data_IF_513639283077
#
_entry.id   IF_513639283077
#
_cell.length_a   1.000
_cell.length_b   1.000
_cell.length_c   1.000
_cell.angle_alpha   90.00
_cell.angle_beta   90.00
_cell.angle_gamma   90.00
#
_symmetry.space_group_name_H-M   'P 1'
#
loop_
_entity.id
_entity.type
_entity.pdbx_description
1 polymer ?
#
# COMPACT_ATOMS: atom_id res chain seq x y z
N UNK A 1 -7.21 -8.97 -30.59
CA UNK A 1 -6.09 -7.93 -30.93
C UNK A 1 -5.28 -8.31 -30.22
N UNK A 2 -3.91 -9.36 -30.25
CA UNK A 2 -2.65 -9.27 -30.31
C UNK A 2 -2.22 -8.13 -29.38
N UNK A 3 -2.04 -8.67 -28.02
CA UNK A 3 -1.82 -8.05 -26.69
C UNK A 3 -0.20 -7.28 -27.02
N UNK A 4 0.31 -6.26 -27.17
CA UNK A 4 1.53 -6.24 -27.48
C UNK A 4 2.54 -5.83 -25.61
N UNK A 5 3.35 -7.15 -26.01
CA UNK A 5 3.61 -7.56 -24.49
C UNK A 5 5.28 -6.69 -24.62
N UNK A 6 5.71 -6.11 -25.03
CA UNK A 6 7.16 -5.52 -25.40
C UNK A 6 7.50 -5.06 -24.24
N UNK A 7 8.63 -4.41 -23.28
CA UNK A 7 8.61 -3.76 -22.04
C UNK A 7 7.78 -2.15 -21.92
N UNK A 8 7.83 -1.65 -23.40
CA UNK A 8 6.74 -0.27 -23.86
C UNK A 8 5.39 -0.46 -23.90
N UNK A 9 5.39 -1.86 -24.04
CA UNK A 9 3.62 -2.70 -24.76
C UNK A 9 3.23 -3.14 -23.37
N UNK A 10 3.68 -3.50 -22.27
CA UNK A 10 3.38 -3.90 -20.78
C UNK A 10 3.21 -2.12 -20.20
N UNK A 11 3.89 -1.56 -20.47
CA UNK A 11 3.77 0.00 -19.67
C UNK A 11 2.73 0.54 -20.06
N UNK A 12 2.29 0.62 -20.88
CA UNK A 12 1.49 1.34 -21.85
C UNK A 12 -0.32 0.36 -21.39
N UNK A 13 0.15 -0.98 -21.47
CA UNK A 13 -0.90 -1.52 -21.04
C UNK A 13 -1.62 -1.79 -19.69
N UNK A 14 -0.38 -1.41 -18.61
CA UNK A 14 -0.67 -0.99 -17.32
C UNK A 14 -1.77 0.35 -17.07
N UNK A 15 -1.44 1.08 -18.17
CA UNK A 15 -1.24 2.24 -18.10
C UNK A 15 -2.67 2.83 -18.53
N UNK A 16 -2.90 2.48 -19.52
CA UNK A 16 -4.09 1.94 -20.00
C UNK A 16 -5.91 1.46 -19.41
N UNK A 17 -5.14 0.57 -18.77
CA UNK A 17 -5.61 -0.23 -17.69
C UNK A 17 -6.12 0.49 -16.21
N UNK A 18 -5.04 1.17 -15.96
CA UNK A 18 -5.46 2.34 -14.94
C UNK A 18 -6.31 3.78 -15.16
N UNK A 19 -5.74 4.00 -16.15
CA UNK A 19 -5.66 5.66 -16.61
C UNK A 19 -7.01 5.83 -17.63
N UNK A 20 -7.11 5.19 -18.34
CA UNK A 20 -7.83 4.81 -19.82
C UNK A 20 -7.15 5.23 -20.97
N UNK A 21 -6.07 5.23 -20.22
CA UNK A 21 -4.75 6.20 -21.92
C UNK A 21 -3.58 5.87 -21.73
N UNK A 22 -2.00 5.38 -22.29
CA UNK A 22 -1.36 4.96 -22.74
C UNK A 22 0.05 5.61 -21.57
N UNK A 23 -0.73 6.97 -21.22
CA UNK A 23 0.18 7.77 -20.67
C UNK A 23 1.89 8.05 -21.20
N UNK A 24 2.02 7.85 -22.47
CA UNK A 24 2.79 8.01 -23.16
C UNK A 24 3.25 9.48 -23.11
N UNK A 25 4.60 9.87 -22.63
CA UNK A 25 5.63 11.08 -22.19
C UNK A 25 5.43 12.26 -23.40
N UNK A 26 4.99 13.55 -23.17
CA UNK A 26 5.08 14.17 -24.03
C UNK A 26 5.91 14.19 -25.19
N UNK A 27 6.01 14.84 -26.21
CA UNK A 27 6.32 14.79 -27.41
C UNK A 27 6.96 16.11 -27.47
N UNK A 28 8.37 16.34 -27.63
CA UNK A 28 8.92 17.51 -28.22
C UNK A 28 8.15 18.87 -29.28
N UNK A 29 7.67 19.33 -29.24
CA UNK A 29 7.11 20.48 -29.66
C UNK A 29 5.26 19.67 -30.66
N UNK A 30 4.91 18.73 -29.65
CA UNK A 30 3.53 18.15 -29.70
C UNK A 30 2.38 19.09 -28.77
N UNK A 31 1.46 20.10 -29.13
CA UNK A 31 0.60 20.09 -28.12
C UNK A 31 -0.38 19.43 -27.70
N UNK A 32 -0.37 18.44 -26.95
CA UNK A 32 -1.09 17.17 -26.98
C UNK A 32 -2.63 18.01 -26.22
N UNK A 33 -3.90 17.15 -26.25
CA UNK A 33 -4.32 17.72 -25.68
C UNK A 33 -4.84 17.38 -24.53
N UNK A 34 -5.74 18.10 -23.26
CA UNK A 34 -5.65 17.53 -22.45
C UNK A 34 -6.28 15.96 -22.38
N UNK A 35 -5.57 15.27 -21.43
CA UNK A 35 -6.31 13.73 -21.75
C UNK A 35 -7.53 13.73 -20.61
N UNK A 36 -8.57 13.40 -20.68
CA UNK A 36 -10.12 13.25 -20.05
C UNK A 36 -9.30 12.61 -18.90
N UNK A 37 -9.51 13.24 -17.72
CA UNK A 37 -9.13 12.84 -16.30
C UNK A 37 -9.47 11.77 -15.54
N UNK A 38 -10.69 11.10 -15.89
CA UNK A 38 -11.05 9.69 -15.98
C UNK A 38 -11.27 8.65 -17.11
N UNK A 39 -10.80 7.45 -16.77
CA UNK A 39 -10.79 6.62 -17.39
C UNK A 39 -9.93 5.34 -16.57
N UNK A 40 -10.72 3.87 -17.68
CA UNK A 40 -9.79 2.51 -16.56
C UNK A 40 -10.76 2.58 -14.96
N UNK A 41 -9.53 2.31 -14.17
CA UNK A 41 -9.77 2.31 -12.72
C UNK A 41 -9.87 3.56 -12.07
N UNK A 42 -9.86 4.63 -12.46
CA UNK A 42 -9.91 6.05 -11.76
C UNK A 42 -8.59 6.39 -11.78
N UNK A 43 -7.30 6.09 -11.94
CA UNK A 43 -6.00 6.72 -12.13
C UNK A 43 -5.58 7.96 -13.01
N UNK A 44 -4.96 8.89 -13.11
CA UNK A 44 -4.19 9.46 -14.00
C UNK A 44 -2.99 9.29 -14.19
N UNK A 45 -2.95 9.78 -15.38
CA UNK A 45 -1.75 9.95 -16.01
C UNK A 45 -0.60 11.13 -15.61
N UNK A 46 0.31 10.37 -14.85
CA UNK A 46 1.59 11.85 -14.55
C UNK A 46 2.00 12.01 -15.30
N UNK A 47 2.95 13.17 -15.00
CA UNK A 47 3.97 13.90 -16.00
C UNK A 47 5.35 13.41 -15.41
N UNK A 48 6.36 13.01 -15.85
CA UNK A 48 7.53 12.77 -15.03
C UNK A 48 8.34 14.36 -14.80
N UNK A 49 8.17 15.22 -15.36
CA UNK A 49 7.78 16.69 -14.96
C UNK A 49 7.54 17.32 -14.04
N UNK A 50 6.52 16.69 -13.54
CA UNK A 50 6.02 17.11 -12.13
C UNK A 50 6.46 16.41 -10.86
N UNK A 51 7.24 15.66 -11.11
CA UNK A 51 8.20 14.81 -10.24
C UNK A 51 9.61 15.77 -9.60
N UNK A 52 9.37 16.37 -8.40
CA UNK A 52 10.39 16.79 -7.59
C UNK A 52 11.55 15.97 -7.14
N UNK A 53 12.40 15.77 -7.60
CA UNK A 53 13.33 14.62 -7.22
C UNK A 53 14.66 15.17 -5.86
N UNK A 54 14.26 16.37 -5.29
CA UNK A 54 14.88 16.44 -4.53
C UNK A 54 14.30 16.50 -2.66
N UNK A 55 12.97 16.03 -3.02
CA UNK A 55 11.75 15.82 -2.16
C UNK A 55 11.13 14.36 -2.26
N UNK A 56 10.90 13.96 -3.24
CA UNK A 56 10.57 12.95 -4.07
C UNK A 56 9.36 12.72 -3.82
N UNK A 57 8.64 14.14 -4.84
CA UNK A 57 7.19 14.27 -4.70
C UNK A 57 6.68 14.47 -5.99
N UNK A 58 5.71 14.04 -6.50
CA UNK A 58 4.86 14.74 -7.58
C UNK A 58 3.75 16.06 -7.39
N UNK A 59 4.66 17.33 -7.44
CA UNK A 59 4.20 18.35 -6.89
C UNK A 59 2.51 18.70 -7.27
N UNK A 60 2.60 18.48 -9.03
CA UNK A 60 1.16 19.19 -9.31
C UNK A 60 -0.04 17.97 -8.34
N UNK A 61 0.38 17.03 -8.60
CA UNK A 61 -0.75 16.06 -7.84
C UNK A 61 -0.97 16.46 -6.00
N UNK A 62 0.16 16.79 -5.38
CA UNK A 62 0.28 17.17 -4.06
C UNK A 62 -0.82 18.63 -4.01
N UNK A 63 -0.30 19.50 -4.78
CA UNK A 63 -0.92 21.05 -4.71
C UNK A 63 -2.26 20.44 -5.25
N UNK A 64 -2.80 20.20 -6.36
CA UNK A 64 -4.10 19.88 -6.47
C UNK A 64 -5.18 18.94 -5.65
N UNK A 65 -4.56 18.51 -4.27
CA UNK A 65 -5.35 17.62 -3.27
C UNK A 65 -5.09 18.23 -2.48
N UNK A 66 -4.23 19.49 -1.73
CA UNK A 66 -4.43 20.27 -0.86
C UNK A 66 -5.41 21.35 -1.21
N UNK A 67 -5.33 21.73 -2.61
CA UNK A 67 -6.11 23.10 -3.02
C UNK A 67 -7.97 22.85 -2.61
N UNK A 68 -7.80 21.06 -3.59
CA UNK A 68 -9.64 20.23 -3.04
C UNK A 68 -9.83 20.01 -1.94
N UNK A 69 -9.24 19.94 -1.22
CA UNK A 69 -9.68 19.54 0.55
C UNK A 69 -9.44 20.41 1.82
N UNK A 70 -8.35 21.19 1.72
CA UNK A 70 -7.91 22.23 2.16
C UNK A 70 -7.49 23.41 2.18
N UNK A 71 -8.23 24.17 0.80
CA UNK A 71 -7.96 25.44 0.48
C UNK A 71 -6.96 26.71 1.11
N UNK A 72 -7.34 27.07 2.62
CA UNK A 72 -6.45 27.76 3.34
C UNK A 72 -5.51 27.17 3.39
N UNK A 73 -5.48 26.12 3.81
CA UNK A 73 -4.27 25.44 4.42
C UNK A 73 -3.06 25.47 3.42
N UNK A 74 -3.41 25.22 1.53
CA UNK A 74 -2.77 24.99 0.34
C UNK A 74 -2.51 26.68 0.33
N UNK A 75 -3.29 27.58 0.33
CA UNK A 75 -2.70 28.87 0.30
C UNK A 75 -1.21 29.42 1.02
N UNK A 76 -1.93 29.13 1.98
CA UNK A 76 -0.55 29.65 3.04
C UNK A 76 0.94 28.64 2.88
N UNK A 77 0.53 27.34 2.15
CA UNK A 77 2.06 26.90 2.16
C UNK A 77 2.83 27.33 0.71
N UNK A 78 2.28 27.86 -0.30
CA UNK A 78 2.47 28.69 -1.84
C UNK A 78 3.30 27.63 -2.63
N UNK A 79 2.74 26.56 -2.38
CA UNK A 79 3.15 25.56 -3.17
C UNK A 79 3.51 25.61 -5.07
N UNK A 80 2.81 26.78 -5.55
CA UNK A 80 3.42 27.72 -6.70
C UNK A 80 4.40 27.94 -7.16
N UNK A 81 4.90 28.48 -6.04
CA UNK A 81 6.16 29.41 -6.45
C UNK A 81 7.46 28.60 -5.96
N UNK A 82 8.79 28.62 -5.91
CA UNK A 82 9.46 28.04 -5.83
C UNK A 82 10.07 29.33 -4.76
N UNK A 83 9.49 29.01 -3.22
CA UNK A 83 10.05 30.16 -2.17
C UNK A 83 10.72 29.07 -0.95
N UNK A 84 10.93 30.32 -0.34
CA UNK A 84 11.46 29.81 0.76
C UNK A 84 10.22 28.62 1.78
N UNK A 85 9.03 29.58 2.06
CA UNK A 85 7.93 28.93 2.34
C UNK A 85 7.44 27.45 1.74
N UNK A 86 7.44 26.95 0.50
CA UNK A 86 7.11 25.75 -0.43
C UNK A 86 8.38 24.30 0.13
N UNK A 87 10.03 25.39 0.02
CA UNK A 87 10.86 24.25 0.71
C UNK A 87 11.01 24.22 1.84
N UNK A 88 10.53 24.94 2.98
CA UNK A 88 9.95 24.67 4.30
C UNK A 88 9.49 23.70 4.67
N UNK A 89 8.10 23.45 4.07
CA UNK A 89 6.94 22.66 3.81
C UNK A 89 7.71 21.05 3.51
N UNK A 90 8.32 21.44 2.63
CA UNK A 90 8.98 19.56 1.75
C UNK A 90 9.77 19.17 2.54
N UNK A 91 10.75 19.98 3.20
CA UNK A 91 11.43 19.79 3.73
C UNK A 91 10.88 18.91 5.42
N UNK A 92 10.32 19.53 6.07
CA UNK A 92 9.18 18.85 7.30
C UNK A 92 8.53 17.81 6.37
N UNK A 93 7.77 17.80 5.13
CA UNK A 93 7.13 16.39 4.43
C UNK A 93 8.12 15.24 4.45
N UNK A 94 8.73 15.78 3.96
CA UNK A 94 10.43 14.38 3.97
C UNK A 94 10.96 13.86 5.48
N UNK A 95 10.98 15.05 6.39
CA UNK A 95 11.32 14.19 7.39
C UNK A 95 10.62 13.92 8.03
N UNK A 96 9.27 14.20 8.25
CA UNK A 96 8.36 12.92 8.34
C UNK A 96 7.81 12.18 7.67
N UNK A 97 8.41 11.87 6.50
CA UNK A 97 8.59 10.46 5.64
C UNK A 97 9.29 9.81 6.06
N UNK A 98 10.87 10.20 6.33
CA UNK A 98 12.01 9.63 6.91
C UNK A 98 11.61 9.22 8.14
N UNK A 99 10.82 9.71 9.14
CA UNK A 99 10.61 8.88 10.37
C UNK A 99 9.59 8.03 10.53
N UNK A 100 8.73 8.50 9.38
CA UNK A 100 7.28 7.36 10.23
C UNK A 100 7.10 7.08 9.07
N UNK A 101 7.80 6.85 7.51
CA UNK A 101 7.84 6.43 6.27
C UNK A 101 6.21 6.87 5.90
N UNK A 102 6.05 6.57 4.09
CA UNK A 102 5.08 6.92 3.52
C UNK A 102 3.59 6.49 4.05
N UNK A 103 3.83 5.60 4.61
CA UNK A 103 2.17 5.01 5.37
C UNK A 103 1.97 5.68 6.32
N UNK A 104 2.91 5.78 7.35
CA UNK A 104 2.44 6.86 8.59
C UNK A 104 1.97 7.89 7.75
N UNK A 105 2.54 8.63 6.87
CA UNK A 105 2.29 10.00 6.39
C UNK A 105 1.03 10.33 5.95
N UNK A 106 0.64 9.37 5.11
CA UNK A 106 -0.76 9.41 4.45
C UNK A 106 -1.82 8.98 5.82
N UNK A 107 -1.23 8.18 6.76
CA UNK A 107 -2.69 7.78 7.99
C UNK A 107 -2.84 8.77 8.81
N UNK A 108 -1.26 9.72 9.02
CA UNK A 108 -1.66 10.30 10.10
C UNK A 108 -1.74 11.74 9.69
N UNK A 109 -1.45 12.36 8.31
CA UNK A 109 -0.98 13.63 7.99
C UNK A 109 0.29 14.16 8.67
N UNK A 110 0.50 15.41 8.74
CA UNK A 110 1.57 16.22 8.55
C UNK A 110 1.32 17.43 9.49
N UNK A 111 1.92 17.70 10.64
CA UNK A 111 1.56 18.94 11.28
C UNK A 111 2.66 20.04 10.65
N UNK A 112 2.36 21.21 9.89
CA UNK A 112 3.51 22.04 9.79
C UNK A 112 3.39 23.55 10.58
N UNK A 113 4.06 24.20 11.88
CA UNK A 113 3.22 25.01 12.43
C UNK A 113 2.04 24.84 13.54
N UNK A 114 1.40 25.85 12.75
CA UNK A 114 -0.31 25.52 13.41
C UNK A 114 -1.21 24.62 12.41
N UNK A 115 -0.74 24.27 11.66
CA UNK A 115 -1.66 23.88 10.53
C UNK A 115 -1.36 22.21 10.59
N UNK A 116 -2.08 21.39 10.31
CA UNK A 116 -2.26 19.95 9.81
C UNK A 116 -2.67 19.98 8.83
N UNK A 117 -2.33 18.77 8.01
CA UNK A 117 -2.33 18.71 6.63
C UNK A 117 -2.92 17.45 6.98
N UNK A 118 -3.76 16.75 5.82
CA UNK A 118 -4.15 15.16 5.56
C UNK A 118 -3.49 15.07 4.17
N UNK A 119 -3.06 13.74 4.07
CA UNK A 119 -2.66 13.63 3.17
C UNK A 119 -3.22 12.58 1.95
N UNK A 120 -4.35 11.68 2.98
CA UNK A 120 -4.84 10.92 2.36
C UNK A 120 -6.22 10.61 3.22
N UNK A 121 -7.27 10.34 1.79
CA UNK A 121 -8.60 10.72 2.36
C UNK A 121 -9.17 8.75 2.44
N UNK A 122 -9.27 7.88 3.33
CA UNK A 122 -9.70 7.05 3.65
C UNK A 122 -10.68 6.47 3.05
N UNK A 123 -11.54 5.13 3.46
CA UNK A 123 -12.55 4.06 3.06
C UNK A 123 -13.43 5.12 3.86
N UNK A 124 -14.44 6.12 2.79
CA UNK A 124 -15.37 6.81 3.36
C UNK A 124 -15.96 6.03 5.02
N UNK A 125 -17.08 6.13 5.44
CA UNK A 125 -18.00 5.52 6.40
C UNK A 125 -19.52 6.09 5.45
N UNK A 126 -20.53 5.14 5.51
CA UNK A 126 -21.79 5.19 5.20
C UNK A 126 -22.45 6.46 5.65
N UNK A 127 -22.70 7.08 4.65
CA UNK A 127 -23.23 8.40 4.65
C UNK A 127 -22.91 9.60 5.45
N UNK A 128 -21.59 9.65 5.01
CA UNK A 128 -20.61 10.70 4.94
C UNK A 128 -20.36 11.36 3.91
N UNK A 129 -21.32 12.33 3.52
CA UNK A 129 -21.23 12.85 2.10
C UNK A 129 -19.62 13.71 2.02
N UNK A 130 -19.01 14.40 3.73
CA UNK A 130 -17.94 15.30 3.54
C UNK A 130 -16.58 14.24 3.12
N UNK A 131 -16.64 12.94 3.78
CA UNK A 131 -15.41 12.02 3.74
C UNK A 131 -15.37 11.25 2.51
N UNK A 132 -17.02 11.14 1.51
CA UNK A 132 -16.85 10.91 0.57
C UNK A 132 -16.38 11.62 0.02
N UNK A 133 -16.53 13.02 -0.63
CA UNK A 133 -16.14 14.06 -1.19
C UNK A 133 -14.47 14.20 -1.29
N UNK A 134 -14.33 13.93 0.29
CA UNK A 134 -12.86 14.02 0.48
C UNK A 134 -11.63 12.78 -0.47
N UNK A 135 -12.65 11.85 -0.30
CA UNK A 135 -12.08 10.61 -0.70
C UNK A 135 -12.02 10.48 -1.99
N UNK A 136 -12.89 11.29 -2.82
CA UNK A 136 -12.70 11.55 -4.16
C UNK A 136 -11.93 12.31 -4.86
N UNK A 137 -11.56 13.40 -3.80
CA UNK A 137 -10.53 13.90 -4.32
C UNK A 137 -8.88 13.37 -4.58
N UNK A 138 -9.05 12.45 -3.98
CA UNK A 138 -8.01 11.55 -3.82
C UNK A 138 -7.18 11.65 -5.57
N UNK A 139 -6.17 11.76 -5.65
CA UNK A 139 -5.46 11.72 -6.60
C UNK A 139 -4.19 10.25 -6.78
N UNK A 140 -4.87 9.70 -7.65
CA UNK A 140 -4.00 8.12 -8.10
C UNK A 140 -3.05 8.23 -8.80
N UNK A 141 -1.56 8.69 -9.28
CA UNK A 141 -1.35 8.72 -10.55
C UNK A 141 -0.49 7.95 -10.83
N UNK A 142 -0.10 7.55 -12.26
CA UNK A 142 1.09 6.58 -12.51
C UNK A 142 1.90 7.64 -13.34
N UNK A 143 2.95 7.61 -13.56
CA UNK A 143 3.92 8.08 -14.17
C UNK A 143 4.97 6.71 -14.79
N UNK A 144 5.10 6.52 -16.32
CA UNK A 144 6.01 6.36 -16.66
C UNK A 144 7.31 6.88 -17.17
N UNK A 145 8.43 6.00 -17.50
CA UNK A 145 9.70 6.55 -17.42
C UNK A 145 10.05 7.20 -16.08
N UNK A 146 10.10 7.21 -14.87
CA UNK A 146 9.71 7.95 -13.78
C UNK A 146 11.62 8.07 -13.19
N UNK A 147 11.90 9.57 -13.50
CA UNK A 147 13.47 9.71 -13.92
C UNK A 147 13.71 10.02 -12.51
N UNK A 148 14.03 9.41 -11.64
CA UNK A 148 14.01 9.90 -10.21
C UNK A 148 15.10 10.11 -9.37
N UNK A 149 16.38 10.23 -10.06
CA UNK A 149 17.90 10.47 -9.53
C UNK A 149 18.29 12.10 -10.02
N UNK A 150 18.26 12.63 -8.68
CA UNK A 150 19.02 14.11 -8.60
C UNK A 150 20.75 14.33 -9.33
N UNK A 151 21.01 13.24 -8.87
CA UNK A 151 22.26 13.34 -9.22
C UNK A 151 22.40 12.37 -10.58
N UNK A 152 22.09 11.77 -11.00
CA UNK A 152 22.06 10.51 -12.01
C UNK A 152 20.70 10.82 -12.85
N UNK A 153 20.60 12.05 -13.84
CA UNK A 153 19.17 12.76 -14.12
C UNK A 153 18.74 11.54 -15.48
N UNK A 154 19.56 10.51 -15.80
CA UNK A 154 19.32 9.93 -16.91
C UNK A 154 18.79 8.26 -16.47
N UNK A 155 18.46 8.08 -14.90
CA UNK A 155 18.11 7.39 -14.32
C UNK A 155 16.48 6.74 -14.70
N UNK A 156 15.97 5.91 -14.79
CA UNK A 156 14.65 6.05 -14.63
C UNK A 156 14.15 4.85 -14.52
N UNK A 157 13.03 4.71 -13.72
CA UNK A 157 12.07 3.20 -13.53
C UNK A 157 10.95 3.40 -14.23
N UNK A 158 10.74 1.86 -15.30
CA UNK A 158 9.32 1.91 -16.11
C UNK A 158 8.23 2.35 -15.43
N UNK A 159 7.98 2.35 -14.33
CA UNK A 159 6.69 2.91 -13.50
C UNK A 159 6.77 3.65 -12.02
N UNK A 160 6.32 4.73 -11.77
CA UNK A 160 5.92 5.13 -10.57
C UNK A 160 5.08 5.51 -9.84
N UNK A 161 4.09 4.82 -9.21
CA UNK A 161 3.03 5.40 -8.93
C UNK A 161 2.64 6.19 -7.34
N UNK A 162 1.85 6.96 -7.67
CA UNK A 162 1.63 8.20 -6.56
C UNK A 162 0.46 8.26 -5.88
N UNK A 163 0.58 7.89 -4.72
CA UNK A 163 -1.30 8.90 -4.24
C UNK A 163 -0.88 10.22 -3.53
N UNK A 164 -1.82 11.17 -3.90
CA UNK A 164 -1.65 12.63 -3.56
C UNK A 164 -0.52 13.27 -4.04
N UNK A 165 0.20 12.80 -4.37
CA UNK A 165 1.75 13.37 -5.04
C UNK A 165 3.21 12.61 -4.09
N UNK A 166 2.79 11.47 -3.43
CA UNK A 166 3.53 10.58 -2.42
C UNK A 166 3.74 9.24 -3.24
N UNK A 167 5.01 8.99 -3.12
CA UNK A 167 5.39 7.60 -3.92
C UNK A 167 5.11 6.48 -2.70
N UNK A 168 3.86 5.85 -3.80
CA UNK A 168 3.39 3.97 -2.99
C UNK A 168 4.07 2.92 -3.60
N UNK A 169 4.38 2.91 -5.10
CA UNK A 169 5.14 1.92 -5.48
C UNK A 169 6.09 1.93 -6.90
N UNK A 170 7.11 1.47 -6.91
CA UNK A 170 7.91 1.45 -8.33
C UNK A 170 7.94 0.13 -8.98
N UNK A 171 7.90 0.18 -10.21
CA UNK A 171 8.17 -1.06 -11.36
C UNK A 171 9.46 -1.32 -12.05
N UNK A 172 9.72 -2.32 -12.22
CA UNK A 172 10.72 -2.80 -13.35
C UNK A 172 9.85 -4.22 -13.91
N UNK A 173 9.71 -3.66 -15.32
CA UNK A 173 8.97 -4.68 -15.90
C UNK A 173 9.62 -5.31 -17.02
N UNK A 174 9.65 -6.94 -17.40
CA UNK A 174 10.21 -7.22 -18.07
C UNK A 174 9.39 -8.26 -18.97
N UNK A 175 9.88 -9.11 -20.27
CA UNK A 175 8.72 -9.30 -20.92
C UNK A 175 9.50 -11.09 -21.88
N UNK A 176 8.77 -11.94 -21.79
CA UNK A 176 9.35 -13.19 -22.01
C UNK A 176 9.38 -12.85 -23.69
N UNK A 177 8.86 -12.23 -23.98
CA UNK A 177 9.49 -12.04 -26.08
C UNK A 177 10.88 -11.63 -26.25
N UNK A 178 11.47 -10.70 -25.04
CA UNK A 178 12.84 -9.86 -24.82
C UNK A 178 13.58 -10.97 -24.13
N UNK A 179 13.28 -12.31 -23.76
CA UNK A 179 14.22 -13.48 -23.32
C UNK A 179 14.38 -12.59 -21.88
N UNK A 180 13.60 -11.98 -21.34
CA UNK A 180 13.56 -11.53 -20.19
C UNK A 180 12.80 -11.74 -18.96
N UNK A 181 12.82 -11.96 -17.93
CA UNK A 181 12.15 -12.57 -16.96
C UNK A 181 11.59 -11.65 -15.50
N UNK A 182 11.19 -11.70 -14.89
CA UNK A 182 11.13 -11.61 -13.19
C UNK A 182 12.05 -11.24 -12.49
N UNK A 183 13.11 -12.71 -12.76
CA UNK A 183 14.05 -12.14 -11.76
C UNK A 183 15.28 -11.45 -12.39
N UNK A 184 15.10 -11.18 -13.56
CA UNK A 184 16.17 -9.88 -14.49
C UNK A 184 15.77 -8.31 -13.80
N UNK A 185 14.30 -8.58 -13.77
CA UNK A 185 14.21 -7.20 -13.24
C UNK A 185 13.88 -7.48 -11.54
N UNK A 186 14.39 -8.36 -10.87
CA UNK A 186 14.72 -8.58 -9.26
C UNK A 186 16.52 -8.44 -9.42
N UNK A 187 17.00 -8.73 -10.33
CA UNK A 187 18.87 -8.36 -10.70
C UNK A 187 18.80 -6.75 -10.78
N UNK A 188 17.51 -6.18 -11.75
CA UNK A 188 17.64 -5.02 -11.96
C UNK A 188 17.90 -3.64 -11.17
N UNK A 189 16.81 -4.11 -9.86
CA UNK A 189 16.45 -3.77 -8.56
C UNK A 189 18.11 -3.90 -7.81
N UNK A 190 18.39 -4.97 -7.77
CA UNK A 190 19.24 -5.24 -6.77
C UNK A 190 20.87 -4.96 -6.91
N UNK A 191 21.00 -4.67 -8.65
CA UNK A 191 22.35 -3.86 -8.97
C UNK A 191 22.38 -2.74 -9.60
N UNK A 192 21.36 -2.07 -10.02
CA UNK A 192 20.97 -0.85 -11.04
C UNK A 192 20.88 0.16 -9.81
N UNK A 193 19.86 0.07 -8.92
CA UNK A 193 18.89 0.86 -8.32
C UNK A 193 20.37 1.05 -6.65
N UNK A 194 20.28 2.13 -6.57
CA UNK A 194 21.54 2.48 -5.53
C UNK A 194 20.10 2.66 -3.97
N UNK A 195 20.16 1.86 -3.36
CA UNK A 195 19.31 2.20 -2.10
C UNK A 195 19.80 3.68 -1.66
N UNK A 196 20.48 4.62 -1.26
CA UNK A 196 20.79 5.89 -1.03
C UNK A 196 20.27 6.81 -1.96
N UNK A 197 19.48 6.36 -3.01
CA UNK A 197 18.87 7.21 -3.76
C UNK A 197 17.63 7.65 -2.86
N UNK A 198 16.95 8.72 -3.05
CA UNK A 198 15.73 9.35 -1.61
C UNK A 198 14.51 8.21 -1.96
N UNK A 199 14.01 7.98 -3.15
CA UNK A 199 13.53 7.36 -3.64
C UNK A 199 13.26 6.13 -3.38
N UNK A 200 14.54 5.42 -2.78
CA UNK A 200 14.61 4.16 -2.62
C UNK A 200 15.18 3.79 -0.74
N UNK A 201 15.19 5.03 -0.25
CA UNK A 201 15.03 4.86 1.30
C UNK A 201 13.88 4.25 2.32
N UNK A 202 14.29 3.70 2.95
CA UNK A 202 13.25 2.82 3.92
C UNK A 202 12.06 3.34 3.78
N UNK A 203 10.63 3.32 3.91
CA UNK A 203 9.53 3.97 4.25
C UNK A 203 9.29 4.77 2.55
N UNK A 204 10.19 4.84 1.88
CA UNK A 204 9.85 6.11 1.04
C UNK A 204 9.10 5.94 0.12
N UNK A 205 9.41 4.35 -0.33
CA UNK A 205 7.90 3.92 -1.26
C UNK A 205 7.84 2.67 -0.39
N UNK A 206 5.93 2.69 -0.57
CA UNK A 206 5.23 0.99 0.32
C UNK A 206 6.12 -0.58 -0.15
N UNK A 207 6.40 -0.17 -1.65
CA UNK A 207 6.44 -1.49 -2.39
C UNK A 207 7.65 -1.60 -3.80
N UNK A 208 8.36 -2.28 -4.13
CA UNK A 208 8.85 -2.45 -5.15
C UNK A 208 8.34 -3.76 -6.23
N UNK A 209 7.94 -3.24 -7.40
CA UNK A 209 7.29 -4.38 -7.98
C UNK A 209 8.39 -4.79 -9.03
N UNK A 210 8.70 -6.12 -8.99
CA UNK A 210 9.30 -6.65 -10.68
C UNK A 210 8.18 -7.66 -11.19
N UNK A 211 8.10 -7.37 -12.00
CA UNK A 211 7.16 -8.33 -12.93
C UNK A 211 7.11 -8.39 -14.38
N UNK A 212 7.07 -9.65 -14.85
CA UNK A 212 6.81 -10.17 -16.20
C UNK A 212 4.99 -10.17 -16.39
N UNK A 213 5.00 -11.01 -17.40
CA UNK A 213 3.53 -11.32 -18.15
C UNK A 213 3.04 -13.09 -17.71
N UNK A 214 3.89 -13.29 -16.61
CA UNK A 214 3.65 -14.83 -15.51
C UNK A 214 3.97 -14.33 -14.25
N UNK A 215 4.35 -13.75 -13.88
CA UNK A 215 5.09 -13.70 -12.15
C UNK A 215 5.01 -11.76 -12.26
N UNK A 216 4.46 -11.75 -10.37
CA UNK A 216 5.03 -10.79 -9.82
C UNK A 216 6.11 -11.19 -8.43
N UNK A 217 6.83 -10.22 -8.70
CA UNK A 217 7.46 -10.39 -7.07
C UNK A 217 7.53 -9.37 -6.73
N UNK A 218 7.66 -8.48 -5.40
CA UNK A 218 7.82 -7.79 -4.35
C UNK A 218 8.91 -7.54 -3.70
N UNK A 219 9.01 -6.27 -3.06
CA UNK A 219 10.48 -6.16 -1.92
C UNK A 219 9.71 -5.05 -1.22
N UNK A 220 10.09 -5.00 0.11
CA UNK A 220 9.40 -3.64 0.86
C UNK A 220 10.51 -2.33 1.14
N UNK A 221 12.22 -3.05 0.62
CA UNK A 221 13.22 -2.37 1.02
C UNK A 221 14.29 -2.83 0.18
N UNK A 222 14.23 -1.57 -0.26
CA UNK A 222 15.55 -2.01 -1.40
C UNK A 222 16.96 -2.20 -0.14
N UNK A 223 18.12 -3.13 -0.54
CA UNK A 223 19.06 -3.22 -0.08
C UNK A 223 20.81 -3.63 -0.60
N UNK A 224 20.43 -3.24 -1.81
CA UNK A 224 21.36 -3.12 -3.01
C UNK A 224 21.09 -4.98 -3.36
N UNK A 225 22.32 -5.92 -3.15
CA UNK A 225 22.27 -6.91 -3.93
C UNK A 225 21.75 -7.78 -2.46
N UNK A 226 21.52 -7.47 -1.33
CA UNK A 226 20.36 -8.28 -0.02
C UNK A 226 19.35 -7.47 0.18
N UNK A 227 18.23 -6.94 -1.23
CA UNK A 227 17.46 -7.08 -1.35
C UNK A 227 16.77 -8.06 -1.40
N UNK A 228 15.58 -8.37 -0.70
CA UNK A 228 14.53 -9.71 -0.97
C UNK A 228 13.46 -9.33 -1.08
N UNK A 229 13.12 -10.18 -2.10
CA UNK A 229 12.19 -10.08 -3.75
C UNK A 229 10.95 -11.45 -2.90
N UNK A 230 9.65 -11.09 -2.76
CA UNK A 230 8.47 -12.23 -2.49
C UNK A 230 7.78 -12.49 -3.62
N UNK A 231 7.68 -13.65 -3.50
CA UNK A 231 6.36 -13.95 -4.57
C UNK A 231 5.12 -13.19 -4.04
N UNK A 232 4.46 -12.48 -5.38
CA UNK A 232 3.40 -11.82 -4.93
C UNK A 232 2.15 -12.81 -6.03
N UNK A 233 2.17 -13.98 -6.06
CA UNK A 233 1.86 -14.81 -7.55
C UNK A 233 0.50 -14.84 -6.50
N UNK A 234 -0.75 -15.99 -7.13
CA UNK A 234 -1.96 -15.65 -6.83
C UNK A 234 -2.05 -17.31 -6.11
N UNK A 235 -1.16 -18.23 -6.72
CA UNK A 235 -1.04 -19.65 -6.17
C UNK A 235 -1.37 -20.65 -7.72
N UNK A 236 -1.08 -21.78 -8.34
CA UNK A 236 -1.50 -22.55 -9.39
C UNK A 236 -1.84 -23.88 -9.19
N UNK A 237 -2.26 -24.93 -9.10
CA UNK A 237 -2.61 -26.33 -8.99
C UNK A 237 -2.05 -26.56 -7.45
N UNK A 238 -2.17 -25.71 -6.41
CA UNK A 238 -1.50 -26.27 -5.11
C UNK A 238 0.13 -25.84 -5.03
N UNK A 239 0.53 -25.25 -6.30
CA UNK A 239 2.07 -24.65 -6.55
C UNK A 239 1.99 -23.45 -6.48
N UNK A 240 3.20 -22.66 -6.84
CA UNK A 240 3.53 -21.10 -7.21
C UNK A 240 3.19 -20.71 -8.77
N UNK A 241 3.34 -19.92 -8.65
CA UNK A 241 3.23 -18.84 -9.64
C UNK A 241 1.56 -18.75 -9.86
N UNK A 242 1.27 -17.99 -11.53
CA UNK A 242 0.10 -17.34 -11.60
C UNK A 242 -1.24 -18.33 -12.45
N UNK A 243 -2.48 -18.85 -12.27
CA UNK A 243 -3.16 -19.48 -12.91
C UNK A 243 -2.78 -18.63 -14.49
N UNK A 244 -3.81 -19.22 -15.57
CA UNK A 244 -3.52 -19.33 -16.74
C UNK A 244 -5.15 -18.00 -17.01
N UNK A 245 -4.47 -17.11 -17.82
CA UNK A 245 -5.82 -16.29 -17.98
C UNK A 245 -6.13 -16.54 -19.34
N UNK A 246 -7.26 -16.68 -20.32
CA UNK A 246 -7.65 -16.64 -20.85
C UNK A 246 -7.76 -15.41 -21.87
N UNK A 247 -8.32 -13.98 -20.37
CA UNK A 247 -8.51 -12.81 -20.96
C UNK A 247 -7.68 -11.81 -21.26
N UNK A 248 -6.42 -12.44 -20.85
CA UNK A 248 -5.00 -11.65 -20.76
C UNK A 248 -3.57 -12.04 -20.03
N UNK A 249 -3.04 -11.28 -19.62
CA UNK A 249 -1.44 -11.50 -18.53
C UNK A 249 -2.11 -12.29 -17.65
N UNK A 250 -1.23 -12.97 -16.76
CA UNK A 250 -1.42 -14.29 -15.84
C UNK A 250 -1.25 -13.23 -14.58
N UNK A 251 -0.67 -11.68 -15.08
CA UNK A 251 0.13 -10.58 -13.86
C UNK A 251 -0.89 -9.83 -13.45
N UNK A 252 -2.12 -9.75 -15.19
CA UNK A 252 -3.32 -8.84 -14.61
C UNK A 252 -4.01 -8.62 -13.60
N UNK A 253 -3.92 -9.43 -12.61
CA UNK A 253 -5.02 -8.96 -11.41
C UNK A 253 -3.75 -8.36 -10.62
N UNK A 254 -2.97 -7.76 -10.74
CA UNK A 254 -2.02 -6.82 -10.09
C UNK A 254 -2.68 -5.37 -10.40
N UNK A 255 -3.10 -4.87 -11.53
CA UNK A 255 -3.46 -3.53 -11.87
C UNK A 255 -5.03 -3.93 -11.89
N UNK A 256 -5.52 -5.08 -12.18
CA UNK A 256 -7.16 -5.32 -12.42
C UNK A 256 -7.77 -5.29 -10.95
N UNK A 257 -7.15 -6.16 -9.71
CA UNK A 257 -7.55 -6.08 -8.85
C UNK A 257 -7.03 -5.39 -7.50
N UNK A 258 -5.36 -5.19 -7.63
CA UNK A 258 -4.73 -4.76 -6.34
C UNK A 258 -4.61 -3.58 -6.34
N UNK A 259 -4.39 -2.72 -8.04
CA UNK A 259 -3.87 -1.32 -7.48
C UNK A 259 -5.09 -0.64 -7.88
N UNK A 260 -6.67 -1.36 -8.10
CA UNK A 260 -7.66 -0.17 -8.22
C UNK A 260 -7.54 0.66 -7.12
N UNK A 261 -8.44 2.16 -7.02
CA UNK A 261 -8.15 2.99 -6.08
C UNK A 261 -8.85 2.51 -4.59
N UNK A 262 -10.14 1.72 -4.78
CA UNK A 262 -10.21 1.15 -4.12
C UNK A 262 -9.19 -0.14 -3.27
N UNK A 263 -8.82 -1.33 -4.25
CA UNK A 263 -7.79 -2.08 -3.98
C UNK A 263 -6.15 -1.54 -2.93
N UNK A 264 -5.86 -0.42 -3.35
CA UNK A 264 -4.89 -0.03 -3.05
C UNK A 264 -5.12 0.97 -1.93
N UNK A 265 -6.80 1.93 -1.52
CA UNK A 265 -6.92 2.32 0.02
C UNK A 265 -7.32 0.98 0.52
N UNK A 266 -7.82 0.03 0.14
CA UNK A 266 -7.76 -0.91 1.54
C UNK A 266 -5.90 -1.22 1.82
N UNK A 267 -5.53 -1.54 1.08
CA UNK A 267 -4.21 -2.25 1.35
C UNK A 267 -3.44 -1.45 2.47
N UNK A 268 -3.53 0.30 2.07
CA UNK A 268 -2.70 1.36 2.71
C UNK A 268 -3.44 1.05 4.22
N UNK A 269 -5.12 1.42 4.20
CA UNK A 269 -5.56 1.83 5.30
C UNK A 269 -5.35 -0.16 6.61
N UNK A 270 -5.48 -1.42 5.61
CA UNK A 270 -6.18 -2.26 6.75
C UNK A 270 -4.63 -3.47 6.78
N UNK A 271 -3.46 -3.20 5.78
CA UNK A 271 -2.62 -4.31 5.57
C UNK A 271 -1.14 -3.67 5.76
N UNK A 272 -0.70 -2.31 5.01
CA UNK A 272 0.35 -1.99 4.98
C UNK A 272 1.24 -1.19 6.09
N UNK A 273 2.20 -1.64 6.98
CA UNK A 273 2.82 -0.73 7.94
C UNK A 273 3.64 -0.68 7.85
N UNK A 274 4.62 -0.03 9.21
CA UNK A 274 6.05 -0.08 9.72
C UNK A 274 5.85 -0.30 10.91
N UNK A 275 6.33 -1.72 11.37
CA UNK A 275 6.31 -2.36 12.51
C UNK A 275 7.76 -2.47 13.06
N UNK A 276 7.84 -1.48 14.52
CA UNK A 276 9.52 -1.98 14.94
C UNK A 276 9.54 -3.08 16.23
N UNK A 277 10.26 -3.67 16.07
CA UNK A 277 10.63 -4.74 16.72
C UNK A 277 12.30 -4.39 18.18
N UNK A 278 11.88 -4.48 18.95
CA UNK A 278 12.71 -4.86 19.81
C UNK A 278 13.55 -5.81 20.26
N UNK A 279 14.92 -6.23 19.51
CA UNK A 279 15.69 -7.21 19.41
C UNK A 279 15.80 -7.20 21.34
N UNK A 280 15.18 -8.81 21.49
CA UNK A 280 15.64 -9.04 23.20
C UNK A 280 16.77 -9.37 23.52
N UNK A 281 17.69 -9.58 22.81
CA UNK A 281 19.50 -9.70 23.16
C UNK A 281 19.97 -8.56 22.94
N UNK A 282 20.12 -7.79 22.39
CA UNK A 282 20.72 -6.76 21.86
C UNK A 282 19.95 -5.10 22.36
N UNK A 283 18.47 -5.37 22.75
CA UNK A 283 17.67 -3.77 22.87
C UNK A 283 17.65 -3.14 21.58
N UNK A 284 18.13 -3.24 20.31
CA UNK A 284 18.27 -2.81 19.06
C UNK A 284 16.83 -2.46 18.35
N UNK A 285 16.28 -1.19 18.49
CA UNK A 285 14.64 -1.57 17.45
C UNK A 285 15.25 -1.55 16.62
N UNK A 286 14.56 -2.36 15.73
CA UNK A 286 14.81 -2.98 14.42
C UNK A 286 13.17 -2.24 13.77
N UNK A 287 13.12 -1.31 12.66
CA UNK A 287 11.73 -1.06 11.93
C UNK A 287 12.09 -1.87 10.89
N UNK A 288 10.51 -2.89 10.60
CA UNK A 288 10.25 -3.45 9.29
C UNK A 288 9.07 -3.18 8.68
N UNK A 289 9.11 -3.26 7.30
CA UNK A 289 8.02 -2.45 6.41
C UNK A 289 7.58 -3.76 6.04
N UNK A 290 6.44 -3.42 6.09
CA UNK A 290 5.06 -4.63 6.22
C UNK A 290 4.18 -4.32 4.79
N UNK A 291 3.94 -4.80 3.58
CA UNK A 291 3.15 -5.42 2.56
C UNK A 291 2.44 -6.19 2.86
N UNK A 292 1.47 -7.05 2.35
CA UNK A 292 0.60 -8.16 2.56
C UNK A 292 1.20 -8.58 1.38
N UNK A 293 1.21 -10.14 2.01
CA UNK A 293 1.73 -11.31 0.58
C UNK A 293 0.36 -11.18 0.04
N UNK A 294 0.69 -12.10 -1.30
CA UNK A 294 -0.57 -11.98 -2.16
C UNK A 294 -2.02 -13.29 -1.53
N UNK A 295 -1.56 -14.36 -1.01
CA UNK A 295 -2.13 -15.27 -0.70
C UNK A 295 -2.99 -14.70 0.92
N UNK A 296 -2.00 -13.54 1.59
CA UNK A 296 -2.68 -13.02 3.05
C UNK A 296 -3.79 -12.23 2.84
N UNK A 297 -3.43 -11.40 1.97
CA UNK A 297 -4.66 -10.23 1.50
C UNK A 297 -5.99 -11.47 0.39
N UNK A 298 -5.43 -12.16 0.15
CA UNK A 298 -6.74 -13.16 -0.59
C UNK A 298 -7.49 -13.59 0.40
N UNK A 299 -6.96 -14.62 1.47
CA UNK A 299 -7.82 -14.99 2.11
C UNK A 299 -8.58 -14.14 3.33
N UNK A 300 -8.29 -12.61 3.87
CA UNK A 300 -8.42 -11.96 4.60
C UNK A 300 -9.91 -11.75 3.91
N UNK A 301 -9.61 -10.61 2.56
CA UNK A 301 -10.76 -10.83 1.64
C UNK A 301 -11.90 -11.60 1.28
N UNK A 302 -11.63 -12.56 1.38
CA UNK A 302 -12.51 -13.36 1.06
C UNK A 302 -13.18 -14.14 2.08
N UNK A 303 -12.48 -14.08 3.54
CA UNK A 303 -13.50 -14.20 4.96
C UNK A 303 -13.95 -13.10 4.94
N UNK A 304 -13.82 -12.02 4.53
CA UNK A 304 -14.74 -10.85 5.04
C UNK A 304 -15.90 -10.60 4.46
N UNK A 305 -15.62 -11.03 2.98
CA UNK A 305 -16.32 -11.09 1.83
C UNK A 305 -18.38 -11.91 2.08
N UNK A 306 -17.08 -13.52 2.73
CA UNK A 306 -18.35 -14.29 3.02
C UNK A 306 -19.06 -13.82 4.53
N UNK A 307 -18.03 -13.76 5.23
CA UNK A 307 -18.56 -13.08 6.70
C UNK A 307 -19.47 -11.98 6.76
N UNK A 308 -19.62 -10.85 5.58
CA UNK A 308 -20.43 -10.03 5.40
C UNK A 308 -21.60 -10.44 4.75
N UNK A 309 -21.50 -11.22 4.23
CA UNK A 309 -23.13 -12.17 3.40
C UNK A 309 -23.64 -12.52 3.96
N UNK A 310 -22.84 -13.77 4.73
CA UNK A 310 -23.62 -14.92 5.71
C UNK A 310 -23.76 -14.97 7.19
N UNK A 311 -22.92 -13.54 8.11
CA UNK A 311 -23.03 -12.95 8.87
C UNK A 311 -22.46 -14.13 9.90
N UNK A 312 -22.04 -14.28 11.10
CA UNK A 312 -21.91 -15.54 12.09
C UNK A 312 -22.09 -16.53 12.27
N UNK A 313 -21.53 -17.60 12.79
CA UNK A 313 -22.00 -18.97 12.83
C UNK A 313 -21.34 -20.17 11.71
N UNK A 314 -20.09 -19.49 10.79
CA UNK A 314 -19.53 -20.33 9.93
C UNK A 314 -18.26 -21.00 10.13
N UNK A 315 -17.58 -22.10 9.99
CA UNK A 315 -16.50 -22.48 10.13
C UNK A 315 -15.57 -22.39 9.21
N UNK A 316 -14.13 -21.94 9.09
CA UNK A 316 -13.54 -22.00 8.15
C UNK A 316 -12.22 -22.70 8.40
N UNK A 317 -11.58 -23.88 7.43
CA UNK A 317 -10.28 -23.98 7.55
C UNK A 317 -9.41 -23.37 6.80
N UNK A 318 -8.32 -22.85 7.10
CA UNK A 318 -7.18 -22.33 6.51
C UNK A 318 -5.50 -22.86 6.63
N UNK A 319 -5.52 -23.13 5.05
CA UNK A 319 -3.94 -24.31 5.75
C UNK A 319 -2.75 -23.54 4.74
N UNK A 320 -2.37 -22.69 5.47
CA UNK A 320 -0.66 -21.94 4.97
C UNK A 320 -0.02 -22.65 5.98
N UNK A 321 1.13 -22.46 5.03
CA UNK A 321 2.66 -22.98 5.59
C UNK A 321 3.25 -22.90 6.73
N UNK A 322 4.17 -23.05 7.17
CA UNK A 322 4.88 -22.23 8.31
C UNK A 322 5.74 -21.36 7.64
N UNK A 323 5.79 -20.32 8.25
CA UNK A 323 6.61 -18.90 7.97
C UNK A 323 5.90 -18.46 6.90
N UNK A 324 4.77 -18.76 6.29
CA UNK A 324 4.10 -18.05 5.17
C UNK A 324 3.50 -16.68 5.68
N UNK A 325 3.26 -16.30 6.93
CA UNK A 325 3.01 -15.08 7.99
C UNK A 325 1.52 -15.32 8.47
N UNK A 326 0.98 -16.09 9.15
CA UNK A 326 -0.41 -16.46 9.30
C UNK A 326 -0.82 -15.55 10.58
N UNK A 327 -0.08 -15.32 11.17
CA UNK A 327 0.09 -14.16 12.25
C UNK A 327 -0.39 -12.69 11.68
N UNK A 328 -0.31 -12.33 10.78
CA UNK A 328 -0.47 -11.34 10.33
C UNK A 328 -2.00 -11.31 9.22
N UNK A 329 -2.07 -12.57 9.03
CA UNK A 329 -3.98 -12.73 8.18
C UNK A 329 -4.62 -12.75 9.68
N UNK A 330 -4.38 -13.48 10.36
CA UNK A 330 -5.07 -13.20 11.71
C UNK A 330 -5.62 -11.99 12.80
N UNK A 331 -4.43 -11.10 12.71
CA UNK A 331 -4.52 -9.98 13.33
C UNK A 331 -5.09 -8.88 12.34
N UNK A 332 -5.17 -9.00 11.11
CA UNK A 332 -5.79 -8.23 9.87
C UNK A 332 -7.36 -8.37 9.60
N UNK A 333 -7.39 -9.46 10.03
CA UNK A 333 -9.07 -10.41 10.03
C UNK A 333 -9.70 -10.00 11.18
N UNK A 334 -8.70 -10.00 12.50
CA UNK A 334 -9.74 -9.75 13.52
C UNK A 334 -9.78 -8.47 13.50
N UNK A 335 -9.19 -7.43 13.19
CA UNK A 335 -9.22 -5.79 13.13
C UNK A 335 -10.29 -5.48 12.63
N UNK A 336 -10.41 -6.01 11.22
CA UNK A 336 -11.53 -5.52 10.28
C UNK A 336 -12.42 -6.15 10.41
N UNK A 337 -12.87 -7.05 10.99
CA UNK A 337 -13.78 -8.05 11.73
C UNK A 337 -14.89 -6.74 12.80
N UNK A 338 -13.98 -5.93 13.23
CA UNK A 338 -14.49 -5.17 14.32
C UNK A 338 -15.30 -3.93 13.56
N UNK A 339 -14.95 -3.77 12.34
CA UNK A 339 -15.58 -2.90 11.23
C UNK A 339 -17.19 -3.43 10.54
N UNK A 340 -17.08 -4.77 10.64
CA UNK A 340 -17.97 -5.42 9.90
C UNK A 340 -19.15 -5.33 10.25
N UNK A 341 -20.62 -4.60 9.52
CA UNK A 341 -21.83 -4.09 9.94
C UNK A 341 -22.77 -5.29 8.60
N UNK A 342 -23.54 -5.69 9.58
CA UNK A 342 -24.89 -6.19 8.74
C UNK A 342 -26.28 -5.61 9.29
N UNK A 343 -27.02 -4.61 8.36
CA UNK A 343 -28.24 -4.46 8.49
C UNK A 343 -28.37 -3.17 9.48
N UNK A 344 -27.03 -2.52 9.60
CA UNK A 344 -26.69 -1.46 10.35
C UNK A 344 -26.43 -1.97 12.18
N UNK A 345 -25.90 -3.18 12.16
CA UNK A 345 -25.20 -3.69 13.59
C UNK A 345 -23.99 -4.22 13.35
N UNK A 346 -23.13 -4.31 14.29
CA UNK A 346 -22.03 -4.98 14.33
C UNK A 346 -22.24 -6.41 13.61
N UNK A 347 -21.82 -7.73 12.89
CA UNK A 347 -22.32 -8.71 12.95
C UNK A 347 -21.62 -9.30 14.29
N UNK A 348 -20.03 -9.00 14.53
CA UNK A 348 -20.00 -9.29 16.41
C UNK A 348 -19.53 -8.04 17.19
N UNK A 349 -19.73 -8.89 18.46
CA UNK A 349 -20.05 -7.76 19.55
C UNK A 349 -18.57 -7.81 20.30
N UNK A 350 -17.82 -9.16 20.12
CA UNK A 350 -16.08 -9.49 20.63
C UNK A 350 -15.70 -10.63 19.54
N UNK A 351 -15.03 -10.39 19.36
CA UNK A 351 -13.99 -11.75 18.82
C UNK A 351 -12.67 -12.26 19.69
N UNK A 352 -12.28 -13.05 19.70
CA UNK A 352 -11.40 -14.29 20.43
C UNK A 352 -10.82 -14.54 19.39
N UNK A 353 -9.07 -14.46 19.72
CA UNK A 353 -7.75 -14.47 19.08
C UNK A 353 -7.95 -15.58 19.99
N UNK A 354 -7.58 -17.40 19.47
CA UNK A 354 -6.55 -18.33 20.79
C UNK A 354 -5.42 -18.45 19.60
N UNK A 355 -4.07 -18.46 20.45
CA UNK A 355 -3.17 -19.31 20.23
C UNK A 355 -2.45 -20.22 21.18
N UNK A 356 -1.54 -21.08 20.85
CA UNK A 356 -1.17 -21.99 20.92
C UNK A 356 0.24 -21.67 22.00
N UNK A 357 1.12 -20.52 21.62
CA UNK A 357 2.02 -19.82 21.67
C UNK A 357 2.40 -18.67 22.22
N UNK A 358 2.62 -18.12 23.47
CA UNK A 358 3.03 -16.65 24.03
C UNK A 358 3.48 -16.05 22.87
N UNK A 359 4.64 -16.24 22.05
CA UNK A 359 5.08 -15.13 21.22
C UNK A 359 4.25 -14.89 20.05
N UNK A 360 3.11 -16.08 19.23
CA UNK A 360 2.20 -15.69 18.55
C UNK A 360 1.67 -14.89 19.07
N UNK A 361 0.89 -14.44 20.36
CA UNK A 361 0.11 -13.51 20.83
C UNK A 361 1.12 -12.52 21.14
N UNK A 362 2.35 -12.59 21.45
CA UNK A 362 2.46 -10.83 21.12
C UNK A 362 2.52 -10.62 19.71
N UNK A 363 3.13 -11.02 18.94
CA UNK A 363 3.13 -10.47 17.23
C UNK A 363 1.43 -10.10 16.84
N UNK A 364 0.94 -11.64 17.28
CA UNK A 364 -1.12 -10.49 16.93
C UNK A 364 -1.59 -9.28 17.66
N UNK A 365 -0.71 -9.21 19.10
CA UNK A 365 -1.23 -8.13 20.04
C UNK A 365 -0.94 -6.90 19.03
N UNK A 366 0.54 -6.70 18.96
CA UNK A 366 1.73 -5.46 18.82
C UNK A 366 0.87 -5.41 16.78
N UNK A 367 0.87 -6.09 16.12
CA UNK A 367 -0.04 -5.84 14.78
C UNK A 367 -1.58 -4.94 14.92
N UNK A 368 -2.22 -5.47 15.89
CA UNK A 368 -3.61 -5.53 15.80
C UNK A 368 -3.55 -3.93 16.85
N UNK A 369 -2.79 -3.68 17.67
CA UNK A 369 -2.49 -2.26 18.66
C UNK A 369 -2.42 -1.01 17.56
N UNK A 370 -1.53 -1.82 16.66
CA UNK A 370 -0.82 -0.82 15.33
C UNK A 370 -2.69 -0.21 14.30
N UNK A 371 -3.57 -0.60 14.21
CA UNK A 371 -4.60 -0.81 13.38
C UNK A 371 -5.69 -0.14 14.10
N UNK A 372 -5.79 -1.01 15.48
CA UNK A 372 -6.48 0.02 16.68
C UNK A 372 -6.31 1.47 17.11
N UNK A 373 -6.97 2.33 16.64
CA UNK A 373 -7.03 3.69 17.48
C UNK A 373 -6.91 4.34 18.71
N UNK A 374 -7.61 2.98 19.55
CA UNK A 374 -7.72 2.92 20.72
C UNK A 374 -7.33 1.67 21.08
N UNK A 375 -6.39 1.34 22.50
CA UNK A 375 -6.12 1.02 23.68
C UNK A 375 -7.49 0.51 24.02
N UNK A 376 -8.61 1.27 24.46
CA UNK A 376 -9.01 0.76 25.04
C UNK A 376 -10.12 -0.38 24.48
N UNK A 377 -9.94 -0.95 22.73
CA UNK A 377 -10.74 -1.70 22.04
C UNK A 377 -10.38 -2.91 22.32
N UNK A 378 -9.13 -3.39 22.60
CA UNK A 378 -8.27 -4.37 23.07
C UNK A 378 -8.02 -5.53 24.32
N UNK A 379 -8.57 -6.12 24.80
CA UNK A 379 -7.83 -6.70 26.20
C UNK A 379 -7.36 -8.33 25.72
N UNK A 380 -6.19 -8.12 26.55
CA UNK A 380 -5.25 -9.37 26.44
C UNK A 380 -5.22 -10.15 27.89
N UNK A 381 -5.90 -11.48 27.67
CA UNK A 381 -6.24 -12.38 28.90
C UNK A 381 -4.86 -12.87 29.74
N UNK A 382 -4.66 -12.26 30.54
CA UNK A 382 -3.46 -13.39 31.28
C UNK A 382 -4.24 -14.10 31.89
N UNK A 383 -5.17 -14.37 32.37
CA UNK A 383 -5.79 -15.26 33.13
C UNK A 383 -7.32 -16.18 33.32
N UNK A 384 -7.60 -16.95 33.33
CA UNK A 384 -8.75 -16.64 33.32
C UNK A 384 -10.23 -16.05 33.51
N UNK A 385 -9.93 -15.61 34.58
CA UNK A 385 -10.77 -14.53 34.96
C UNK A 385 -10.77 -13.43 34.12
N UNK A 386 -9.76 -12.66 33.95
CA UNK A 386 -9.41 -11.40 33.00
C UNK A 386 -10.51 -11.78 31.50
N UNK A 387 -10.19 -13.17 30.47
CA UNK A 387 -11.27 -13.44 29.86
C UNK A 387 -12.61 -12.85 30.13
N UNK A 388 -13.20 -13.40 31.22
CA UNK A 388 -14.48 -12.93 31.80
C UNK A 388 -14.83 -11.21 32.19
N UNK A 389 -13.74 -10.59 32.28
CA UNK A 389 -13.47 -9.44 32.71
C UNK A 389 -13.91 -8.61 31.36
N UNK A 390 -13.12 -8.85 30.14
CA UNK A 390 -13.42 -8.16 29.02
C UNK A 390 -14.45 -8.32 28.23
N UNK A 391 -15.01 -9.63 28.58
CA UNK A 391 -16.53 -10.03 27.77
C UNK A 391 -17.35 -9.00 28.54
N UNK A 392 -17.55 -9.60 30.00
CA UNK A 392 -18.31 -8.23 30.25
C UNK A 392 -18.03 -6.51 30.26
N UNK A 393 -16.45 -6.10 29.99
CA UNK A 393 -16.38 -4.87 29.61
C UNK A 393 -16.80 -4.33 28.06
N UNK A 394 -17.09 -5.62 27.13
CA UNK A 394 -17.39 -5.47 25.81
C UNK A 394 -16.13 -4.77 25.04
N UNK A 395 -14.85 -5.44 25.22
CA UNK A 395 -13.93 -5.29 24.42
C UNK A 395 -13.81 -5.95 23.46
N UNK A 396 -13.70 -5.17 22.15
CA UNK A 396 -14.15 -5.56 20.56
C UNK A 396 -13.20 -6.97 20.16
N UNK A 397 -11.67 -6.71 20.87
CA UNK A 397 -10.91 -7.76 20.35
C UNK A 397 -10.37 -8.37 21.79
N UNK A 398 -10.22 -9.60 22.05
CA UNK A 398 -9.42 -10.79 23.07
C UNK A 398 -8.52 -11.37 22.70
N UNK A 399 -7.67 -11.42 23.24
CA UNK A 399 -6.31 -12.51 22.56
C UNK A 399 -5.98 -13.31 23.91
N UNK A 400 -6.26 -14.81 23.62
CA UNK A 400 -6.11 -15.44 24.74
C UNK A 400 -5.51 -16.87 24.26
N UNK A 401 -4.65 -17.71 25.29
CA UNK A 401 -3.78 -18.59 24.65
C UNK A 401 -5.11 -20.25 25.13
N UNK A 402 -4.75 -21.04 24.10
CA UNK A 402 -5.54 -22.29 24.89
C UNK A 402 -5.42 -23.02 25.76
N UNK A 403 -4.22 -22.54 27.06
CA UNK A 403 -4.20 -23.48 28.33
C UNK A 403 -4.80 -22.51 29.08
N UNK A 404 -5.17 -21.30 28.61
CA UNK A 404 -6.84 -20.65 29.41
C UNK A 404 -7.82 -20.43 29.45
#
# INVERSE_FOLDING_TARGET
>A
MKTDTRERGLERLICTALTGAPCDPPQLGVVQEPTPAYGGTGWICGDPADYDREYCVDLTQLRALLRATQPEAAEALDLDQDGPTRRKFLARLQSEISKRGTIGVLRHGVKHGPVHLDLFYGTPSPGNEKAHACYEANRFSITRQLRYSRDETQLALDLGLFVNGLPVATFELKNSLTKQTVEDAVQQYRRDRDPREKLFEFGRCVVHFAVDDHEVRMCTHLKGKASWFLPFNQGWSDGAGNPPNPDGLKTDYLWKRILTRAGLTDILENYAQIVEKTDARTVRKKREQIFPRYHQLDVVRKLLADTGRNGAGRRYLIQHSAGSGKSNSIAWFAHQLIGLRRQDAPVFDSIIVVTDRKILDQQIRDTIKQFAQVGATVGHAEHSDDLRTFLAEGKKIIISTVQK
#
